data_IF_784306546310
#
_entry.id   IF_784306546310
#
_cell.length_a   1.000
_cell.length_b   1.000
_cell.length_c   1.000
_cell.angle_alpha   90.00
_cell.angle_beta   90.00
_cell.angle_gamma   90.00
#
_symmetry.space_group_name_H-M   'P 1'
#
loop_
_entity.id
_entity.type
_entity.pdbx_description
1 polymer ?
#
# COMPACT_ATOMS: atom_id res chain seq x y z
N UNK A 1 39.89 -33.65 18.65
CA UNK A 1 39.28 -32.73 19.56
C UNK A 1 38.17 -31.80 18.89
N UNK A 2 38.73 -30.95 18.02
CA UNK A 2 38.20 -30.22 17.55
C UNK A 2 36.93 -30.09 16.01
N UNK A 3 36.88 -30.91 15.75
CA UNK A 3 36.29 -31.57 14.31
C UNK A 3 34.66 -31.46 14.44
N UNK A 4 33.98 -32.08 15.92
CA UNK A 4 33.06 -32.16 16.16
C UNK A 4 32.71 -30.51 16.84
N UNK A 5 33.22 -30.04 17.25
CA UNK A 5 32.98 -28.26 18.37
C UNK A 5 32.56 -27.40 16.56
N UNK A 6 33.38 -27.28 15.65
CA UNK A 6 33.07 -26.79 14.15
C UNK A 6 31.75 -26.99 13.72
N UNK A 7 31.27 -28.43 13.45
CA UNK A 7 30.13 -28.92 13.27
C UNK A 7 28.82 -28.70 13.79
N UNK A 8 28.98 -28.74 15.21
CA UNK A 8 28.08 -27.86 15.70
C UNK A 8 28.05 -26.33 15.97
N UNK A 9 29.20 -25.76 16.02
CA UNK A 9 28.63 -24.07 15.92
C UNK A 9 28.59 -23.88 14.38
N UNK A 10 28.68 -24.84 13.16
CA UNK A 10 27.99 -24.33 11.91
C UNK A 10 26.28 -24.78 12.00
N UNK A 11 26.05 -25.78 12.74
CA UNK A 11 25.15 -26.22 12.99
C UNK A 11 24.10 -25.24 13.39
N UNK A 12 24.92 -24.85 14.38
CA UNK A 12 24.05 -23.86 15.70
C UNK A 12 23.61 -22.17 14.81
N UNK A 13 24.64 -22.00 13.97
CA UNK A 13 24.56 -20.69 12.74
C UNK A 13 23.72 -20.88 12.01
N UNK A 14 23.12 -22.43 11.49
CA UNK A 14 22.21 -22.10 10.20
C UNK A 14 21.00 -22.13 10.70
N UNK A 15 20.29 -22.61 11.91
CA UNK A 15 19.30 -22.75 13.00
C UNK A 15 18.64 -21.04 13.19
N UNK A 16 18.96 -20.18 13.47
CA UNK A 16 18.91 -18.87 14.08
C UNK A 16 19.39 -17.60 13.49
N UNK A 17 19.38 -17.81 11.65
CA UNK A 17 19.10 -16.36 11.11
C UNK A 17 17.89 -16.61 10.00
N UNK A 18 17.10 -17.25 10.33
CA UNK A 18 15.86 -17.04 9.16
C UNK A 18 15.05 -15.59 9.58
N UNK A 19 16.02 -14.44 8.93
CA UNK A 19 15.32 -13.27 8.88
C UNK A 19 14.05 -13.70 8.19
N UNK A 20 12.62 -13.56 9.04
CA UNK A 20 11.93 -13.76 8.61
C UNK A 20 11.18 -12.34 8.29
N UNK A 21 11.59 -12.26 7.16
CA UNK A 21 11.20 -11.06 5.96
C UNK A 21 9.26 -10.81 6.57
N UNK A 22 9.04 -9.60 6.84
CA UNK A 22 7.90 -9.49 7.36
C UNK A 22 7.21 -8.46 5.38
N UNK A 23 6.41 -9.36 4.82
CA UNK A 23 5.65 -8.97 3.84
C UNK A 23 4.38 -7.96 4.18
N UNK A 24 3.76 -7.79 3.23
CA UNK A 24 2.45 -6.74 3.40
C UNK A 24 1.91 -7.88 2.36
N UNK A 25 0.38 -8.07 3.04
CA UNK A 25 -0.26 -9.06 2.32
C UNK A 25 -1.55 -7.79 2.14
N UNK A 26 -1.93 -7.72 1.15
CA UNK A 26 -3.22 -6.79 0.74
C UNK A 26 -4.14 -7.08 -0.28
N UNK A 27 -5.34 -7.21 -0.33
CA UNK A 27 -6.58 -6.97 -0.70
C UNK A 27 -7.47 -5.29 -1.14
N UNK A 28 -7.78 -5.37 -2.51
CA UNK A 28 -8.59 -4.27 -2.57
C UNK A 28 -9.45 -4.68 -3.36
N UNK A 29 -10.41 -3.67 -3.37
CA UNK A 29 -11.91 -3.85 -3.90
C UNK A 29 -12.33 -2.49 -4.18
N UNK A 30 -13.14 -1.97 -5.18
CA UNK A 30 -13.98 -0.82 -5.86
C UNK A 30 -14.72 -0.77 -4.89
N UNK A 31 -15.29 -0.01 -4.21
CA UNK A 31 -16.71 0.36 -3.84
C UNK A 31 -17.82 1.52 -4.99
N UNK A 32 -19.38 1.20 -4.38
CA UNK A 32 -20.02 2.54 -4.70
C UNK A 32 -19.96 3.41 -3.22
N UNK A 33 -20.32 4.51 -3.62
CA UNK A 33 -20.36 5.50 -2.54
C UNK A 33 -21.25 5.49 -1.36
N UNK A 34 -22.49 4.98 -1.63
CA UNK A 34 -23.39 4.19 -0.68
C UNK A 34 -22.44 3.00 0.02
N UNK A 35 -21.66 2.29 0.00
CA UNK A 35 -21.14 1.06 0.34
C UNK A 35 -19.78 2.08 1.06
N UNK A 36 -19.37 2.96 0.50
CA UNK A 36 -18.08 3.59 1.48
C UNK A 36 -18.52 4.22 2.52
N UNK A 37 -20.21 4.78 2.42
CA UNK A 37 -20.74 5.57 3.63
C UNK A 37 -20.95 3.92 4.68
N UNK A 38 -21.59 2.96 4.56
CA UNK A 38 -21.68 2.02 5.40
C UNK A 38 -21.00 1.35 5.65
N UNK A 39 -20.17 1.31 4.85
CA UNK A 39 -18.57 1.16 6.01
C UNK A 39 -17.84 1.88 7.15
N UNK A 40 -17.59 3.19 6.57
CA UNK A 40 -17.37 4.01 7.47
C UNK A 40 -18.02 4.16 9.35
N UNK A 41 -19.67 4.06 8.62
CA UNK A 41 -20.38 3.87 10.08
C UNK A 41 -19.88 2.52 10.26
N UNK A 42 -19.66 1.38 10.01
CA UNK A 42 -19.28 0.05 10.59
C UNK A 42 -18.14 -0.01 11.33
N UNK A 43 -16.55 0.33 10.56
CA UNK A 43 -15.43 0.89 11.33
C UNK A 43 -15.08 1.99 12.59
N UNK A 44 -16.17 2.38 12.44
CA UNK A 44 -16.47 4.06 13.76
C UNK A 44 -16.83 2.86 14.75
N UNK A 45 -17.71 2.20 14.43
CA UNK A 45 -18.76 1.54 15.66
C UNK A 45 -18.02 -0.12 16.01
N UNK A 46 -17.12 -0.81 14.74
CA UNK A 46 -16.53 -1.83 15.24
C UNK A 46 -15.09 -1.78 15.50
N UNK A 47 -14.41 -0.72 14.82
CA UNK A 47 -12.74 -1.10 14.70
C UNK A 47 -12.33 0.43 15.67
N UNK A 48 -10.99 0.48 15.62
CA UNK A 48 -10.63 1.47 16.74
C UNK A 48 -9.97 2.73 15.43
N UNK A 49 -10.54 3.68 15.08
CA UNK A 49 -9.72 4.67 14.58
C UNK A 49 -8.56 5.00 14.45
N UNK A 50 -7.91 4.80 13.36
CA UNK A 50 -6.30 5.31 13.65
C UNK A 50 -5.84 6.65 13.19
N UNK A 51 -6.48 7.09 11.96
CA UNK A 51 -6.41 8.28 11.48
C UNK A 51 -6.69 8.67 9.84
N UNK A 52 -7.28 10.16 9.93
CA UNK A 52 -7.71 10.53 8.51
C UNK A 52 -6.40 11.29 7.68
N UNK A 53 -5.73 11.04 6.25
CA UNK A 53 -5.04 11.73 5.98
C UNK A 53 -5.57 12.52 4.27
N UNK A 54 -5.04 13.18 3.71
CA UNK A 54 -5.26 13.90 2.72
C UNK A 54 -3.86 13.50 2.45
N UNK A 55 -3.93 12.55 0.82
CA UNK A 55 -2.72 12.14 0.54
C UNK A 55 -2.87 12.60 -1.13
N UNK A 56 -1.45 13.26 -1.38
CA UNK A 56 -0.64 13.46 -2.75
C UNK A 56 0.35 12.69 -2.75
N UNK A 57 -0.08 11.39 -4.14
CA UNK A 57 1.20 11.04 -4.43
C UNK A 57 1.49 10.76 -5.92
N UNK A 58 2.78 11.35 -6.23
CA UNK A 58 3.08 11.57 -7.84
C UNK A 58 4.18 10.47 -8.45
N UNK A 59 3.74 9.39 -9.24
CA UNK A 59 4.50 8.69 -9.87
C UNK A 59 5.41 8.97 -10.93
N UNK A 60 6.25 8.84 -10.69
CA UNK A 60 7.60 9.58 -11.90
C UNK A 60 7.70 8.49 -12.88
N UNK A 61 8.44 9.09 -13.89
CA UNK A 61 8.46 8.48 -15.45
C UNK A 61 9.57 7.87 -15.22
N UNK A 62 9.83 6.91 -14.29
CA UNK A 62 10.88 5.81 -13.69
C UNK A 62 10.52 4.71 -14.99
N UNK A 63 11.64 3.51 -15.02
CA UNK A 63 11.13 1.87 -15.68
C UNK A 63 10.75 1.90 -13.88
N UNK A 64 11.21 1.83 -13.27
CA UNK A 64 11.30 1.78 -11.52
C UNK A 64 9.73 1.78 -11.31
N UNK A 65 9.38 1.34 -10.33
CA UNK A 65 7.95 2.04 -9.35
C UNK A 65 8.19 3.16 -8.20
N UNK A 66 8.99 4.24 -8.75
CA UNK A 66 9.32 5.71 -8.25
C UNK A 66 8.38 6.47 -7.83
N UNK A 67 8.03 6.88 -6.50
CA UNK A 67 6.88 7.86 -6.64
C UNK A 67 7.50 9.21 -4.95
N UNK A 68 7.01 9.97 -5.05
CA UNK A 68 7.21 11.21 -4.42
C UNK A 68 6.06 11.13 -3.49
N UNK A 69 5.60 11.36 -2.27
CA UNK A 69 4.12 11.35 -1.51
C UNK A 69 4.35 12.91 -0.56
N UNK A 70 2.74 13.23 -0.42
CA UNK A 70 2.83 13.96 0.86
C UNK A 70 1.17 13.07 1.45
N UNK A 71 1.39 13.50 3.17
CA UNK A 71 0.33 13.55 3.60
C UNK A 71 0.26 14.51 4.74
N UNK A 72 -1.20 14.69 5.69
CA UNK A 72 -1.08 16.02 6.58
C UNK A 72 0.05 16.03 7.54
N UNK A 73 1.20 15.20 7.62
CA UNK A 73 1.77 15.36 8.70
C UNK A 73 3.64 14.88 7.98
N UNK A 74 3.53 14.47 6.83
CA UNK A 74 4.98 14.39 6.13
C UNK A 74 5.16 14.16 4.65
N UNK A 75 6.48 14.26 4.34
CA UNK A 75 6.53 13.62 2.70
C UNK A 75 7.71 12.84 2.65
N UNK A 76 7.34 12.01 1.53
CA UNK A 76 8.84 10.63 1.51
C UNK A 76 8.69 10.55 -0.11
N UNK A 77 10.04 9.83 0.12
CA UNK A 77 9.88 9.55 -1.73
C UNK A 77 10.27 7.94 -1.07
N UNK A 78 9.35 6.86 -2.01
CA UNK A 78 9.50 5.53 -1.89
C UNK A 78 9.43 5.06 -3.18
N UNK A 79 10.34 3.52 -3.35
CA UNK A 79 10.90 3.13 -4.64
C UNK A 79 10.05 1.62 -4.33
N UNK A 80 9.24 1.14 -4.61
CA UNK A 80 9.25 -0.15 -4.44
C UNK A 80 9.88 -1.40 -5.80
N UNK A 81 10.53 -2.21 -5.77
CA UNK A 81 11.25 -2.71 -6.36
C UNK A 81 10.84 -4.03 -6.97
N UNK A 82 10.82 -4.81 -8.33
CA UNK A 82 10.13 -5.76 -9.21
C UNK A 82 8.88 -5.05 -9.82
N UNK A 83 7.82 -6.30 -10.27
CA UNK A 83 7.21 -5.88 -10.95
C UNK A 83 5.66 -5.47 -9.92
N UNK A 84 5.31 -4.33 -10.13
CA UNK A 84 3.61 -4.46 -10.10
C UNK A 84 2.68 -5.73 -10.26
N UNK A 85 2.43 -6.18 -8.50
CA UNK A 85 1.72 -7.86 -9.31
C UNK A 85 2.74 -8.90 -8.30
N UNK A 86 3.97 -7.84 -7.98
CA UNK A 86 4.46 -9.74 -6.96
C UNK A 86 3.91 -9.92 -5.82
N UNK A 87 4.11 -11.09 -5.51
CA UNK A 87 3.60 -11.11 -3.81
C UNK A 87 4.02 -10.72 -2.71
N UNK A 88 5.42 -10.44 -3.02
CA UNK A 88 6.52 -9.42 -2.37
C UNK A 88 7.18 -8.85 -2.47
N UNK A 89 7.51 -7.07 -2.26
CA UNK A 89 8.25 -6.34 -3.34
C UNK A 89 9.01 -5.78 -2.20
N UNK A 90 10.33 -5.30 -2.46
CA UNK A 90 11.64 -5.03 -1.58
C UNK A 90 11.45 -3.22 -1.83
N UNK A 91 10.85 -3.30 -0.52
CA UNK A 91 10.53 -1.46 -0.90
C UNK A 91 11.53 -0.35 0.27
N UNK A 92 12.04 0.93 -0.72
CA UNK A 92 12.83 1.95 -0.24
C UNK A 92 12.11 3.02 0.49
N UNK A 93 12.00 3.73 1.71
CA UNK A 93 11.21 4.51 1.63
C UNK A 93 12.71 5.55 2.42
N UNK A 94 12.07 6.62 2.34
CA UNK A 94 12.91 8.03 2.91
C UNK A 94 12.08 8.73 3.04
N UNK A 95 11.68 9.22 4.87
CA UNK A 95 10.53 10.62 5.43
C UNK A 95 11.12 11.56 5.09
N UNK A 96 10.73 12.65 5.37
CA UNK A 96 11.22 14.29 5.07
C UNK A 96 9.70 14.96 5.96
N UNK A 97 10.48 16.57 6.20
CA UNK A 97 8.93 16.98 6.36
C UNK A 97 8.07 17.21 5.01
N UNK A 98 6.79 17.46 5.29
CA UNK A 98 5.67 18.31 4.90
C UNK A 98 5.99 19.15 3.96
N UNK A 99 6.66 20.17 4.41
CA UNK A 99 7.05 21.32 3.77
C UNK A 99 8.33 21.14 2.57
N UNK A 100 9.10 19.83 2.66
CA UNK A 100 9.80 19.75 1.48
C UNK A 100 9.38 19.20 0.57
N UNK A 101 8.00 18.81 0.17
CA UNK A 101 7.62 17.98 -0.71
C UNK A 101 7.63 18.81 -1.76
N UNK A 102 7.43 20.32 -1.77
CA UNK A 102 7.86 21.43 -3.35
C UNK A 102 9.45 21.44 -3.60
N UNK A 103 10.28 21.02 -2.59
CA UNK A 103 11.46 21.06 -3.07
C UNK A 103 12.46 19.76 -3.67
N UNK A 104 11.26 18.36 -3.09
CA UNK A 104 11.77 17.29 -3.42
C UNK A 104 11.31 17.27 -5.03
N UNK A 105 9.99 17.51 -5.33
CA UNK A 105 9.42 17.91 -6.51
C UNK A 105 10.34 18.21 -7.37
N UNK A 106 10.89 19.64 -6.82
CA UNK A 106 11.47 20.44 -7.46
C UNK A 106 12.90 20.06 -8.43
N UNK A 107 13.67 18.98 -7.01
CA UNK A 107 14.85 18.17 -7.44
C UNK A 107 14.36 17.36 -8.35
N UNK A 108 13.46 16.45 -8.43
CA UNK A 108 13.36 15.62 -9.05
C UNK A 108 12.98 15.44 -10.69
N UNK A 109 12.11 17.28 -10.68
CA UNK A 109 11.72 17.36 -12.32
C UNK A 109 13.37 18.20 -13.03
N UNK A 110 14.37 18.53 -11.96
CA UNK A 110 15.07 19.48 -12.22
C UNK A 110 16.63 18.10 -13.10
N UNK A 111 16.39 17.02 -12.62
CA UNK A 111 17.33 15.55 -12.69
C UNK A 111 16.40 15.04 -14.14
N UNK A 112 15.18 15.56 -14.50
CA UNK A 112 14.42 14.82 -15.64
C UNK A 112 13.47 13.82 -15.09
N UNK A 113 13.39 13.64 -13.93
CA UNK A 113 12.19 12.82 -13.28
C UNK A 113 10.66 13.28 -13.27
N UNK A 114 9.58 13.50 -13.56
CA UNK A 114 8.35 14.17 -13.97
C UNK A 114 7.50 13.16 -13.88
N UNK A 115 6.13 13.68 -12.78
CA UNK A 115 4.76 12.92 -12.78
C UNK A 115 4.38 12.18 -13.86
N UNK A 116 4.35 11.26 -13.78
CA UNK A 116 3.36 11.04 -15.21
C UNK A 116 2.05 10.71 -14.35
N UNK A 117 1.39 10.56 -13.66
CA UNK A 117 0.51 10.47 -13.02
C UNK A 117 0.24 11.00 -11.73
N UNK A 118 -0.44 12.03 -10.92
CA UNK A 118 -0.70 12.29 -9.48
C UNK A 118 -1.91 11.73 -9.06
N UNK A 119 -2.02 11.60 -8.13
CA UNK A 119 -3.27 10.54 -7.19
C UNK A 119 -3.53 11.66 -5.90
N UNK A 120 -4.95 12.14 -6.04
CA UNK A 120 -4.98 12.82 -4.91
C UNK A 120 -6.16 11.97 -3.64
N UNK A 121 -6.32 11.52 -2.99
CA UNK A 121 -6.76 10.19 -2.10
C UNK A 121 -7.01 11.22 -0.84
N UNK A 122 -8.27 11.18 -0.18
CA UNK A 122 -8.63 10.95 1.71
C UNK A 122 -8.74 9.72 1.83
N UNK A 123 -7.71 9.31 2.54
CA UNK A 123 -7.54 7.57 3.17
C UNK A 123 -7.87 7.79 4.70
N UNK A 124 -8.90 6.86 5.10
CA UNK A 124 -9.15 6.92 6.71
C UNK A 124 -8.88 5.18 6.69
N UNK A 125 -7.99 5.30 8.30
CA UNK A 125 -7.68 3.70 8.43
C UNK A 125 -8.10 3.62 9.94
N UNK A 126 -8.44 2.64 9.56
CA UNK A 126 -9.29 1.46 10.78
C UNK A 126 -8.40 0.51 11.13
N UNK A 127 -8.08 0.32 12.44
CA UNK A 127 -7.66 -1.12 13.00
C UNK A 127 -8.38 -1.87 13.28
N UNK A 128 -8.73 -2.90 12.41
CA UNK A 128 -10.23 -3.90 13.28
C UNK A 128 -9.64 -5.33 13.15
N UNK A 129 -10.07 -6.41 14.51
CA UNK A 129 -9.84 -7.62 14.35
C UNK A 129 -8.48 -8.24 14.23
N UNK A 130 -7.35 -7.68 14.42
CA UNK A 130 -5.79 -7.85 14.03
C UNK A 130 -5.31 -7.26 12.21
N UNK A 131 -6.07 -6.93 11.59
CA UNK A 131 -5.97 -6.27 10.23
C UNK A 131 -5.94 -5.03 10.18
N UNK A 132 -5.04 -3.82 9.49
CA UNK A 132 -5.73 -2.68 8.86
C UNK A 132 -6.71 -2.43 7.62
N UNK A 133 -7.47 -1.60 7.77
CA UNK A 133 -8.36 -1.78 6.80
C UNK A 133 -8.38 0.57 6.47
N UNK A 134 -8.21 0.45 5.35
CA UNK A 134 -7.95 1.61 4.35
C UNK A 134 -9.39 1.69 3.70
N UNK A 135 -10.19 3.22 4.08
CA UNK A 135 -11.00 3.25 3.18
C UNK A 135 -10.85 4.59 2.70
N UNK A 136 -10.78 4.49 1.09
CA UNK A 136 -10.12 5.90 0.56
C UNK A 136 -11.10 5.89 -0.81
N UNK A 137 -11.16 7.65 -0.54
CA UNK A 137 -11.80 8.44 -1.69
C UNK A 137 -10.90 8.84 -2.62
N UNK A 138 -10.38 8.86 -3.67
CA UNK A 138 -9.39 8.74 -4.92
C UNK A 138 -10.35 9.67 -5.76
N UNK A 139 -9.83 10.74 -5.90
CA UNK A 139 -10.61 11.97 -7.01
C UNK A 139 -10.38 11.34 -8.07
N UNK A 140 -11.13 11.42 -8.90
CA UNK A 140 -11.28 10.70 -10.54
C UNK A 140 -11.27 9.38 -10.89
N UNK A 141 -10.91 8.53 -9.46
CA UNK A 141 -10.68 6.80 -9.70
C UNK A 141 -11.74 6.38 -8.78
N UNK A 142 -12.39 6.70 -7.57
CA UNK A 142 -13.59 6.41 -7.08
C UNK A 142 -12.87 6.02 -5.72
N UNK A 143 -13.92 5.28 -5.16
CA UNK A 143 -13.79 4.71 -3.88
C UNK A 143 -13.30 3.18 -3.27
N UNK A 144 -12.48 3.20 -2.72
CA UNK A 144 -11.49 1.72 -2.29
C UNK A 144 -11.65 1.18 -1.11
N UNK A 145 -11.40 0.06 -0.39
CA UNK A 145 -11.14 -0.83 0.65
C UNK A 145 -10.13 -1.16 0.31
N UNK A 146 -9.05 -1.12 1.38
CA UNK A 146 -8.18 -2.03 1.64
C UNK A 146 -8.14 -2.47 2.88
N UNK A 147 -7.78 -4.01 2.67
CA UNK A 147 -7.82 -4.53 3.91
C UNK A 147 -6.20 -5.23 3.73
N UNK A 148 -5.26 -4.88 4.77
CA UNK A 148 -4.11 -5.03 4.74
C UNK A 148 -3.44 -5.77 6.02
N UNK A 149 -2.70 -6.95 6.02
CA UNK A 149 -1.85 -7.45 7.27
C UNK A 149 -0.72 -7.67 7.02
N UNK A 150 0.08 -7.40 8.09
CA UNK A 150 2.03 -7.73 7.90
C UNK A 150 1.99 -9.65 8.34
N UNK A 151 2.46 -9.65 7.11
CA UNK A 151 2.54 -11.48 7.38
C UNK A 151 3.95 -12.02 7.44
N UNK A 152 4.61 -13.38 7.23
CA UNK A 152 5.84 -14.07 7.10
C UNK A 152 5.13 -14.30 5.59
N UNK A 153 6.37 -15.27 4.80
CA UNK A 153 6.17 -15.89 3.77
C UNK A 153 5.64 -16.93 4.00
N UNK A 154 5.73 -17.63 4.87
CA UNK A 154 5.05 -18.90 5.32
C UNK A 154 3.49 -18.68 5.66
N UNK A 155 3.18 -17.77 5.77
CA UNK A 155 1.78 -17.45 6.10
C UNK A 155 0.81 -16.50 5.22
N UNK A 156 1.75 -16.44 4.05
CA UNK A 156 0.98 -15.15 2.93
C UNK A 156 0.00 -15.70 2.41
N UNK A 157 -0.41 -16.89 2.37
CA UNK A 157 -1.40 -17.51 1.78
C UNK A 157 -2.86 -17.81 2.52
N UNK A 158 -2.10 -18.02 4.51
CA UNK A 158 -3.35 -17.81 5.57
C UNK A 158 -3.78 -16.63 5.41
N UNK A 159 -2.86 -15.75 5.44
CA UNK A 159 -3.16 -14.37 6.05
C UNK A 159 -4.33 -13.76 4.51
N UNK A 160 -4.06 -13.71 3.25
CA UNK A 160 -4.88 -13.86 2.19
C UNK A 160 -6.03 -14.13 2.13
N UNK A 161 -6.05 -15.47 2.94
CA UNK A 161 -7.45 -16.46 2.92
C UNK A 161 -8.28 -15.71 4.19
N UNK A 162 -7.59 -15.27 5.18
CA UNK A 162 -8.04 -14.26 6.02
C UNK A 162 -9.01 -12.93 5.51
N UNK A 163 -8.02 -12.76 4.71
CA UNK A 163 -8.58 -11.04 4.24
C UNK A 163 -9.51 -11.33 3.21
N UNK A 164 -9.86 -12.61 2.78
CA UNK A 164 -11.06 -12.61 2.06
C UNK A 164 -12.13 -13.29 2.26
N UNK A 165 -11.86 -14.13 3.57
CA UNK A 165 -12.88 -14.32 4.74
C UNK A 165 -13.89 -12.71 5.01
N UNK A 166 -12.71 -11.50 5.96
CA UNK A 166 -13.24 -10.48 6.11
C UNK A 166 -14.09 -9.52 5.04
N UNK A 167 -13.37 -9.60 3.83
CA UNK A 167 -14.21 -9.17 2.63
C UNK A 167 -15.69 -9.80 2.56
N UNK A 168 -15.53 -11.02 2.63
CA UNK A 168 -16.98 -11.80 2.54
C UNK A 168 -18.03 -11.48 3.72
N UNK A 169 -17.77 -11.33 5.03
CA UNK A 169 -18.40 -11.07 6.11
C UNK A 169 -18.75 -9.63 5.75
N UNK A 170 -18.08 -8.48 5.03
CA UNK A 170 -18.41 -7.42 4.80
C UNK A 170 -19.53 -7.58 3.69
N UNK A 171 -19.72 -8.37 2.88
CA UNK A 171 -20.48 -8.56 1.95
C UNK A 171 -20.36 -8.16 0.60
N UNK A 172 -19.13 -7.64 0.48
CA UNK A 172 -18.69 -7.11 -0.39
C UNK A 172 -17.61 -7.80 -1.75
N UNK A 173 -18.40 -7.26 -2.72
CA UNK A 173 -17.60 -8.63 -3.92
C UNK A 173 -15.84 -8.32 -4.11
N UNK A 174 -15.00 -8.81 -4.96
CA UNK A 174 -14.05 -8.53 -4.91
C UNK A 174 -13.87 -8.28 -6.19
N UNK A 175 -12.94 -7.20 -6.81
CA UNK A 175 -12.94 -6.32 -7.85
C UNK A 175 -12.09 -7.08 -8.32
N UNK A 176 -12.09 -7.26 -10.15
CA UNK A 176 -10.67 -8.27 -10.88
C UNK A 176 -9.60 -7.32 -11.31
N UNK A 177 -8.57 -8.22 -11.51
CA UNK A 177 -7.38 -7.26 -11.86
C UNK A 177 -8.05 -6.34 -13.04
N UNK A 178 -8.80 -6.97 -14.61
CA UNK A 178 -9.31 -6.13 -15.05
C UNK A 178 -9.91 -4.98 -15.15
N UNK A 179 -10.76 -4.87 -14.14
CA UNK A 179 -11.74 -4.13 -13.55
C UNK A 179 -10.73 -3.03 -12.76
N UNK A 180 -9.24 -2.76 -12.37
CA UNK A 180 -8.50 -2.13 -12.02
C UNK A 180 -7.75 -1.87 -13.20
N UNK A 181 -7.31 -2.56 -14.10
CA UNK A 181 -6.39 -1.96 -15.71
C UNK A 181 -7.53 -0.80 -16.29
N UNK A 182 -8.60 -1.38 -16.25
CA UNK A 182 -9.55 -0.47 -17.02
C UNK A 182 -9.73 0.73 -16.21
N UNK A 183 -10.00 0.94 -15.45
CA UNK A 183 -10.28 2.33 -14.36
C UNK A 183 -9.06 3.08 -14.16
N UNK A 184 -7.93 2.41 -14.09
CA UNK A 184 -6.47 2.63 -14.28
C UNK A 184 -6.28 3.29 -15.66
N UNK A 185 -6.32 2.95 -16.64
CA UNK A 185 -6.06 3.30 -18.11
C UNK A 185 -7.08 4.60 -18.33
N UNK A 186 -8.17 4.39 -17.71
CA UNK A 186 -9.18 5.75 -17.94
C UNK A 186 -8.77 6.84 -16.95
N UNK A 187 -8.26 6.55 -15.69
CA UNK A 187 -7.53 7.45 -14.87
C UNK A 187 -6.42 8.18 -15.52
N UNK A 188 -5.48 7.36 -16.23
CA UNK A 188 -4.31 7.67 -16.51
C UNK A 188 -4.38 8.66 -17.47
N UNK A 189 -5.44 8.77 -18.73
CA UNK A 189 -5.96 8.94 -19.86
C UNK A 189 -5.98 10.98 -18.89
N UNK A 190 -7.02 10.91 -18.34
CA UNK A 190 -7.72 12.12 -17.52
C UNK A 190 -7.58 12.41 -16.27
N UNK A 191 -6.13 12.02 -15.35
CA UNK A 191 -5.77 12.71 -13.80
C UNK A 191 -5.87 13.99 -14.14
N UNK A 192 -5.17 15.17 -14.94
CA UNK A 192 -5.61 16.34 -15.13
C UNK A 192 -6.38 17.21 -15.22
N UNK A 193 -7.56 16.46 -15.63
CA UNK A 193 -8.44 17.06 -15.35
C UNK A 193 -9.51 17.12 -14.67
N UNK A 194 -9.54 15.61 -14.39
CA UNK A 194 -10.33 14.76 -13.07
C UNK A 194 -9.78 15.04 -11.78
N UNK A 195 -8.57 15.61 -11.37
CA UNK A 195 -8.25 16.32 -10.11
C UNK A 195 -8.14 17.60 -9.63
N UNK A 196 -8.48 18.57 -10.78
CA UNK A 196 -8.77 19.67 -10.57
C UNK A 196 -9.70 20.23 -9.84
#
# INVERSE_FOLDING_TARGET
MDRERNKIIIFIKLKYLIISMNIEVELRTFLTKEKYAELLEFFNRNGSFMSTEKQETHYLNTSEDLRIQKNDFFAKIWMKKGKLHDEAREEIEVHFQKEDFAKIENICTTIGLTPKIKWYRTRITFAWEGISVMIDDTKGYGYILELEKMSTEEKKEQDLSLLKKKLQQLQIPLSTKEEFEQKFKDYEQKWEIQTK
#
